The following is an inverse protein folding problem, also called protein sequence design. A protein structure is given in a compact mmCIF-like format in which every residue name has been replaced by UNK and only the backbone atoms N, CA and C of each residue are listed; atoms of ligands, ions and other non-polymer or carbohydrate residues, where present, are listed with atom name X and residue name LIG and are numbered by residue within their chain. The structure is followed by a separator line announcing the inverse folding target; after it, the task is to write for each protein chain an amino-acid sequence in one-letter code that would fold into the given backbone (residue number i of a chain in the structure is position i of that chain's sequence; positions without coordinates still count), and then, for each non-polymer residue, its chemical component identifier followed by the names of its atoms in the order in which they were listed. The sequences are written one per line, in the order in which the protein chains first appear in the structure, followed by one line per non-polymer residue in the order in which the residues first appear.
data_IF_765890128367
#
_entry.id   IF_765890128367
#
_cell.length_a   1.000
_cell.length_b   1.000
_cell.length_c   1.000
_cell.angle_alpha   90.00
_cell.angle_beta   90.00
_cell.angle_gamma   90.00
#
_symmetry.space_group_name_H-M   'P 1'
#
loop_
_entity.id
_entity.type
_entity.pdbx_description
1 polymer ?
#
# COMPACT_ATOMS: atom_id res chain seq x y z
N UNK A 1 -5.99 -12.59 22.72
CA UNK A 1 -5.13 -12.19 23.49
C UNK A 1 -3.83 -11.40 23.90
N UNK A 2 -4.07 -10.08 23.40
CA UNK A 2 -3.23 -8.80 23.32
C UNK A 2 -3.50 -7.69 23.78
N UNK A 3 -2.99 -7.64 25.15
CA UNK A 3 -3.86 -6.54 25.93
C UNK A 3 -2.84 -5.10 25.23
N UNK A 4 -3.49 -3.86 25.78
CA UNK A 4 -2.50 -2.88 25.33
C UNK A 4 -0.72 -2.54 25.30
N UNK A 5 -0.47 -3.35 26.02
CA UNK A 5 1.05 -3.42 26.58
C UNK A 5 1.78 -4.39 25.46
N UNK A 6 0.97 -5.55 24.72
CA UNK A 6 1.31 -6.09 23.71
C UNK A 6 1.13 -5.28 22.20
N UNK A 7 0.53 -4.63 22.03
CA UNK A 7 -0.08 -3.51 21.13
C UNK A 7 1.04 -2.57 20.47
N UNK A 8 1.93 -1.90 21.76
CA UNK A 8 3.54 -1.58 21.58
C UNK A 8 4.67 -2.65 20.91
N UNK A 9 4.56 -3.60 21.27
CA UNK A 9 5.38 -4.56 21.20
C UNK A 9 5.17 -5.50 19.75
N UNK A 10 4.15 -5.45 19.05
CA UNK A 10 3.69 -5.61 17.99
C UNK A 10 3.70 -4.59 17.04
N UNK A 11 3.81 -3.29 17.58
CA UNK A 11 4.25 -2.50 16.46
C UNK A 11 6.02 -2.21 16.24
N UNK A 12 6.49 -2.39 17.54
CA UNK A 12 8.34 -2.39 17.37
C UNK A 12 8.34 -3.66 16.39
N UNK A 13 7.73 -4.56 16.84
CA UNK A 13 8.00 -6.19 15.82
C UNK A 13 8.08 -5.93 14.47
N UNK A 14 7.52 -5.42 14.06
CA UNK A 14 6.53 -5.09 12.61
C UNK A 14 7.49 -3.98 11.72
N UNK A 15 7.59 -3.11 13.04
CA UNK A 15 8.85 -1.89 12.64
C UNK A 15 10.32 -2.57 12.34
N UNK A 16 10.67 -3.92 12.96
CA UNK A 16 11.83 -4.10 13.45
C UNK A 16 12.20 -4.89 11.75
N UNK A 17 11.48 -5.67 11.52
CA UNK A 17 11.03 -6.22 10.22
C UNK A 17 10.82 -5.65 9.08
N UNK A 18 10.01 -4.69 8.66
CA UNK A 18 9.76 -3.79 8.01
C UNK A 18 11.23 -3.57 7.24
N UNK A 19 12.23 -2.61 8.15
CA UNK A 19 13.25 -1.53 7.83
C UNK A 19 14.49 -2.98 7.62
N UNK A 20 14.31 -4.54 8.48
CA UNK A 20 15.50 -5.47 7.68
C UNK A 20 14.55 -5.72 6.26
N UNK A 21 13.83 -5.48 5.97
CA UNK A 21 13.65 -5.92 4.52
C UNK A 21 13.89 -4.35 3.83
N UNK A 22 13.76 -3.23 4.23
CA UNK A 22 14.18 -2.17 3.60
C UNK A 22 15.86 -2.18 3.15
N UNK A 23 16.37 -2.92 4.60
CA UNK A 23 18.36 -2.57 4.12
C UNK A 23 18.17 -3.98 2.90
N UNK A 24 17.60 -4.67 2.75
CA UNK A 24 18.14 -6.24 2.29
C UNK A 24 17.64 -5.42 0.69
N UNK A 25 16.32 -5.03 0.61
CA UNK A 25 15.88 -5.03 -1.01
C UNK A 25 15.95 -3.24 -1.36
N UNK A 26 16.69 -2.52 -0.60
CA UNK A 26 17.06 -1.11 -1.33
C UNK A 26 18.67 -0.73 -0.90
N UNK A 27 19.63 -1.13 -1.71
CA UNK A 27 20.83 -0.45 -1.74
C UNK A 27 21.12 0.78 -1.79
N UNK A 28 22.46 1.11 -1.09
CA UNK A 28 23.05 2.22 -0.53
C UNK A 28 22.76 3.17 -1.65
N UNK A 29 23.27 3.25 -2.85
CA UNK A 29 22.78 3.93 -3.98
C UNK A 29 21.94 2.93 -5.59
N UNK A 30 21.12 4.41 -5.39
CA UNK A 30 19.84 3.64 -6.57
C UNK A 30 20.58 2.82 -7.84
N UNK A 31 21.37 3.42 -8.59
CA UNK A 31 22.00 2.95 -9.40
C UNK A 31 22.85 1.77 -9.67
N UNK A 32 23.02 1.33 -8.27
CA UNK A 32 24.09 0.05 -7.95
C UNK A 32 23.32 -1.20 -8.59
N UNK A 33 23.88 -2.02 -9.84
CA UNK A 33 23.14 -3.26 -9.52
C UNK A 33 24.15 -4.01 -9.16
N UNK A 34 23.23 -4.58 -8.14
CA UNK A 34 23.39 -5.61 -7.05
C UNK A 34 23.81 -6.72 -7.86
N UNK A 35 24.67 -7.77 -7.95
CA UNK A 35 25.02 -9.14 -8.39
C UNK A 35 23.93 -9.85 -7.59
N UNK A 36 22.90 -10.70 -8.01
CA UNK A 36 21.99 -11.21 -7.18
C UNK A 36 22.78 -12.38 -6.34
N UNK A 37 22.42 -11.97 -4.94
CA UNK A 37 23.18 -12.55 -3.85
C UNK A 37 23.84 -11.59 -3.28
N UNK A 38 24.43 -10.54 -3.32
CA UNK A 38 25.78 -9.53 -3.00
C UNK A 38 24.94 -8.25 -2.02
N UNK A 39 24.89 -8.71 -0.66
CA UNK A 39 24.09 -7.66 0.39
C UNK A 39 25.64 -7.33 0.47
N UNK A 40 25.48 -5.70 1.41
CA UNK A 40 26.79 -5.12 1.08
C UNK A 40 26.87 -5.35 3.22
N UNK A 41 28.22 -5.74 3.41
CA UNK A 41 28.61 -5.57 4.87
C UNK A 41 27.88 -4.40 5.55
N UNK A 42 27.75 -3.39 5.06
CA UNK A 42 27.17 -1.99 5.46
C UNK A 42 25.56 -2.20 5.83
N UNK A 43 25.44 -2.99 4.72
CA UNK A 43 23.83 -3.14 4.79
C UNK A 43 23.03 -4.21 6.15
N UNK A 44 24.05 -5.47 6.05
CA UNK A 44 24.12 -5.84 6.85
C UNK A 44 24.25 -5.61 8.48
N UNK A 45 24.86 -4.39 8.94
CA UNK A 45 24.91 -3.87 9.68
C UNK A 45 24.11 -3.29 10.21
N UNK A 46 23.42 -2.23 9.31
CA UNK A 46 22.26 -1.32 9.21
C UNK A 46 21.25 -2.08 9.94
N UNK A 47 20.77 -3.61 8.99
CA UNK A 47 19.93 -4.84 9.41
C UNK A 47 20.00 -4.56 11.08
N UNK A 48 21.26 -5.53 11.36
CA UNK A 48 21.51 -5.88 13.05
C UNK A 48 21.14 -4.67 13.72
N UNK A 49 21.71 -3.47 13.63
CA UNK A 49 21.35 -2.44 14.12
C UNK A 49 20.00 -1.96 13.96
N UNK A 50 19.11 -1.79 13.05
CA UNK A 50 17.88 -1.84 13.13
C UNK A 50 16.93 -2.57 14.02
N UNK A 51 17.08 -3.82 13.53
CA UNK A 51 16.94 -5.14 14.54
C UNK A 51 16.76 -5.11 15.94
N UNK A 52 18.57 -4.92 16.08
CA UNK A 52 18.36 -4.69 17.64
C UNK A 52 18.12 -3.71 18.65
N UNK A 53 18.07 -2.54 17.96
CA UNK A 53 17.47 -1.07 18.53
C UNK A 53 15.81 -1.74 18.88
N UNK A 54 14.57 -2.10 17.75
CA UNK A 54 13.59 -2.17 18.31
C UNK A 54 13.44 -3.35 19.14
N UNK A 55 13.99 -4.64 19.16
CA UNK A 55 14.32 -5.75 20.23
C UNK A 55 14.47 -5.22 21.09
N UNK A 56 15.45 -4.37 21.45
CA UNK A 56 15.84 -3.65 22.74
C UNK A 56 14.58 -3.36 23.48
N UNK A 57 13.99 -2.38 22.65
CA UNK A 57 12.57 -1.78 23.21
C UNK A 57 11.29 -3.03 23.67
N UNK A 58 11.07 -3.96 23.17
CA UNK A 58 10.38 -5.08 23.54
C UNK A 58 11.20 -5.65 24.84
N UNK A 59 12.28 -6.40 24.76
CA UNK A 59 12.75 -6.87 25.90
C UNK A 59 12.61 -5.66 27.41
N UNK A 60 13.08 -4.48 26.90
CA UNK A 60 13.10 -3.67 28.44
C UNK A 60 12.24 -2.55 28.40
N UNK A 61 10.73 -3.00 27.50
CA UNK A 61 9.92 -2.63 27.30
C UNK A 61 9.17 -1.99 29.03
N UNK A 62 9.12 -2.66 30.18
CA UNK A 62 8.58 -2.06 31.46
C UNK A 62 9.44 -1.22 32.23
N UNK A 63 10.65 -1.63 32.24
CA UNK A 63 11.55 -0.71 32.23
C UNK A 63 11.54 0.51 31.97
N UNK A 64 11.25 1.14 30.83
CA UNK A 64 11.30 2.19 30.06
C UNK A 64 10.08 3.05 30.09
N UNK A 65 9.29 2.27 30.35
CA UNK A 65 7.71 2.65 30.89
C UNK A 65 8.01 3.07 32.32
N UNK A 66 8.55 2.21 33.11
CA UNK A 66 8.66 2.76 34.36
C UNK A 66 9.77 4.18 34.46
N UNK A 67 10.59 4.22 33.18
CA UNK A 67 11.68 5.55 33.94
C UNK A 67 11.13 7.04 33.38
N UNK A 68 9.45 6.37 32.29
CA UNK A 68 9.10 8.25 31.81
C UNK A 68 10.10 8.64 31.43
N UNK A 69 10.09 9.99 31.47
CA UNK A 69 10.37 11.23 30.56
C UNK A 69 11.97 10.99 31.22
N UNK A 70 12.35 10.51 32.19
CA UNK A 70 13.92 10.43 33.04
C UNK A 70 14.78 9.31 32.37
N UNK A 71 14.59 9.20 31.35
CA UNK A 71 15.51 8.18 30.92
C UNK A 71 16.88 8.18 30.75
N UNK A 72 18.12 7.50 30.91
CA UNK A 72 19.22 7.74 31.18
C UNK A 72 20.08 7.89 29.80
N UNK A 73 21.36 8.47 29.94
CA UNK A 73 22.16 8.38 28.64
C UNK A 73 22.27 6.83 27.92
N UNK A 74 22.11 6.21 28.55
CA UNK A 74 22.30 4.66 27.38
C UNK A 74 20.82 4.77 26.60
N UNK A 75 19.89 5.05 27.03
CA UNK A 75 18.58 4.94 26.55
C UNK A 75 18.45 6.29 25.40
N UNK A 76 19.01 7.12 25.85
CA UNK A 76 19.39 8.05 24.91
C UNK A 76 20.45 8.15 23.44
N UNK A 77 21.10 7.16 23.69
CA UNK A 77 21.94 7.46 22.58
C UNK A 77 21.65 6.15 21.83
N UNK A 78 20.77 5.07 22.43
CA UNK A 78 20.00 3.58 21.43
C UNK A 78 18.08 4.56 20.97
N UNK A 79 18.15 5.80 21.17
CA UNK A 79 16.97 6.34 20.17
C UNK A 79 17.29 7.26 19.39
N UNK A 80 18.71 7.66 19.42
CA UNK A 80 19.34 8.35 18.90
C UNK A 80 19.49 7.64 17.49
N UNK A 81 20.35 6.73 17.87
CA UNK A 81 20.68 5.58 16.75
C UNK A 81 19.10 5.07 16.13
N UNK A 82 17.98 4.55 17.21
CA UNK A 82 16.88 3.97 16.32
C UNK A 82 16.24 5.60 15.29
N UNK A 83 16.49 6.80 15.36
CA UNK A 83 15.78 7.31 14.68
C UNK A 83 17.03 7.83 13.03
N UNK A 84 18.37 8.01 13.07
CA UNK A 84 19.65 7.03 12.16
C UNK A 84 19.18 6.35 11.88
N UNK A 85 19.08 5.11 11.76
CA UNK A 85 18.74 3.90 10.89
C UNK A 85 17.26 4.35 9.99
N UNK A 86 16.03 4.65 10.89
CA UNK A 86 14.85 4.86 10.66
C UNK A 86 15.12 6.18 9.31
N UNK A 87 15.92 7.22 9.40
CA UNK A 87 16.20 8.55 8.65
C UNK A 87 16.81 7.77 7.35
N UNK A 88 17.64 6.58 7.59
CA UNK A 88 18.66 5.93 6.74
C UNK A 88 17.53 5.27 5.47
N UNK A 89 16.86 4.49 6.26
CA UNK A 89 15.58 3.80 5.26
C UNK A 89 14.69 4.85 4.54
N UNK A 90 14.59 5.59 5.28
CA UNK A 90 13.29 6.70 4.86
C UNK A 90 14.24 7.15 3.57
N UNK A 91 15.40 7.95 3.57
CA UNK A 91 16.45 8.03 2.40
C UNK A 91 16.48 6.91 0.84
N UNK A 92 16.22 5.97 1.34
CA UNK A 92 16.58 4.90 0.11
C UNK A 92 14.85 4.75 -0.24
N UNK A 93 14.25 4.90 0.85
CA UNK A 93 12.89 4.33 0.03
C UNK A 93 12.31 5.68 -0.24
N UNK A 94 11.95 6.64 0.28
CA UNK A 94 10.80 7.95 -0.27
C UNK A 94 12.10 9.46 -0.90
N UNK A 95 13.25 9.52 -0.07
CA UNK A 95 14.14 10.14 -0.70
C UNK A 95 14.58 11.57 0.15
N UNK A 96 15.51 12.33 -0.10
CA UNK A 96 15.58 13.76 0.76
C UNK A 96 14.79 14.46 1.36
N UNK A 97 13.70 14.82 0.49
CA UNK A 97 12.84 16.18 0.62
C UNK A 97 11.69 16.19 2.14
N UNK A 98 11.60 14.62 2.23
CA UNK A 98 10.80 13.93 3.49
C UNK A 98 11.31 14.70 4.83
N UNK A 99 12.72 13.83 4.78
CA UNK A 99 13.59 13.83 5.47
C UNK A 99 13.76 15.66 5.99
N UNK A 100 13.97 16.37 5.23
CA UNK A 100 14.46 17.83 5.37
C UNK A 100 13.26 18.12 6.16
N UNK A 101 12.08 17.96 5.95
CA UNK A 101 10.67 18.24 6.37
C UNK A 101 10.61 17.73 8.20
N UNK A 102 10.65 16.54 8.48
CA UNK A 102 11.03 16.32 9.61
C UNK A 102 12.22 16.25 10.65
N UNK A 103 13.29 16.67 9.56
CA UNK A 103 14.45 16.96 10.44
C UNK A 103 14.38 18.65 11.15
N UNK A 104 13.37 19.28 10.19
CA UNK A 104 12.63 20.67 10.66
C UNK A 104 12.25 20.92 11.81
N UNK A 105 11.14 20.16 11.71
CA UNK A 105 10.03 19.97 12.54
C UNK A 105 10.84 19.04 14.21
N UNK A 106 11.42 18.16 14.11
CA UNK A 106 12.07 17.89 15.28
C UNK A 106 13.21 18.96 16.30
N UNK A 107 14.07 19.24 14.79
CA UNK A 107 14.44 20.69 15.45
C UNK A 107 14.37 21.71 16.11
N UNK A 108 12.71 21.77 15.63
CA UNK A 108 11.74 22.94 16.21
C UNK A 108 11.20 22.25 17.97
N UNK A 109 11.28 21.34 18.09
CA UNK A 109 11.10 20.80 19.14
C UNK A 109 12.09 20.57 20.30
N UNK A 110 12.95 20.80 19.91
CA UNK A 110 14.35 20.76 20.55
C UNK A 110 15.11 22.73 21.06
N UNK A 111 13.78 23.58 20.29
CA UNK A 111 14.24 24.77 20.69
C UNK A 111 13.65 24.90 22.22
N UNK A 112 14.58 25.80 23.22
CA UNK A 112 14.06 25.98 24.17
C UNK A 112 12.95 26.59 24.75
N UNK A 113 11.75 26.11 24.33
CA UNK A 113 10.72 26.90 24.75
C UNK A 113 10.08 26.62 26.68
N UNK A 114 11.10 26.65 27.34
CA UNK A 114 10.83 26.17 28.93
C UNK A 114 11.02 24.96 29.30
N UNK A 115 11.04 23.85 28.34
CA UNK A 115 11.57 22.73 28.92
C UNK A 115 13.02 22.36 29.23
N UNK A 116 12.86 21.77 31.08
CA UNK A 116 14.25 21.88 31.17
C UNK A 116 15.43 21.11 30.92
N UNK A 117 15.06 19.65 29.86
CA UNK A 117 15.70 18.96 29.00
C UNK A 117 15.03 18.63 27.92
N UNK A 118 15.03 19.28 26.46
CA UNK A 118 14.26 18.95 25.86
C UNK A 118 15.04 17.96 24.81
N UNK A 119 15.69 17.23 24.38
CA UNK A 119 16.31 16.36 23.50
C UNK A 119 15.86 15.04 24.60
N UNK A 120 16.54 14.99 26.00
CA UNK A 120 15.65 13.96 26.73
C UNK A 120 14.06 13.64 26.22
N UNK A 121 13.46 14.86 26.20
CA UNK A 121 11.70 14.36 26.30
C UNK A 121 11.45 13.86 24.78
N UNK A 122 12.00 15.00 23.60
CA UNK A 122 11.95 14.83 22.44
C UNK A 122 12.41 13.04 22.22
N UNK A 123 13.56 12.28 22.48
CA UNK A 123 14.16 11.36 22.42
C UNK A 123 12.92 10.79 22.97
N UNK A 124 12.40 10.86 24.02
CA UNK A 124 11.34 9.56 25.03
C UNK A 124 9.76 9.81 24.04
N UNK A 125 9.66 11.00 23.59
CA UNK A 125 8.27 11.09 22.95
C UNK A 125 7.83 10.04 21.40
N UNK A 126 9.42 10.48 21.20
CA UNK A 126 9.65 10.41 19.17
C UNK A 126 9.86 8.63 19.13
N UNK A 127 10.44 8.17 20.51
CA UNK A 127 11.08 6.87 20.17
C UNK A 127 10.42 5.37 21.34
N UNK A 128 10.20 6.04 22.10
CA UNK A 128 9.81 5.23 23.19
C UNK A 128 7.82 5.31 23.69
N UNK A 129 7.34 6.23 23.07
CA UNK A 129 6.16 6.24 23.27
C UNK A 129 5.26 6.30 22.25
N UNK A 130 4.04 5.78 22.35
CA UNK A 130 3.50 5.63 21.31
C UNK A 130 2.57 7.15 19.98
N UNK A 131 2.93 8.13 20.72
CA UNK A 131 2.81 9.45 20.27
C UNK A 131 3.42 9.57 19.30
N UNK A 132 4.92 8.67 19.12
CA UNK A 132 5.95 9.28 18.22
C UNK A 132 6.32 8.42 16.63
N UNK A 133 7.04 8.13 16.75
CA UNK A 133 7.67 6.92 15.93
C UNK A 133 6.11 5.49 15.24
N UNK A 134 6.25 4.86 17.18
CA UNK A 134 5.56 3.53 17.23
C UNK A 134 3.93 3.89 17.01
N UNK A 135 3.72 5.11 16.55
CA UNK A 135 2.36 5.87 16.71
C UNK A 135 1.36 5.09 15.95
N UNK A 136 -0.07 5.46 16.11
CA UNK A 136 -1.35 5.55 14.84
C UNK A 136 -0.58 5.07 13.78
N UNK A 137 0.13 5.50 12.68
CA UNK A 137 0.44 4.85 11.52
C UNK A 137 0.94 3.81 11.33
N UNK A 138 2.04 3.13 12.41
CA UNK A 138 2.65 1.86 12.49
C UNK A 138 1.93 1.30 13.26
N UNK A 139 0.58 1.40 13.86
CA UNK A 139 -0.56 0.26 14.41
C UNK A 139 -1.53 0.08 13.13
N UNK A 140 -1.75 0.89 12.39
CA UNK A 140 -2.76 0.57 11.27
C UNK A 140 -2.03 0.06 10.18
N UNK A 141 -0.71 0.27 10.06
CA UNK A 141 0.27 -0.49 9.28
C UNK A 141 0.30 -1.90 9.71
N UNK A 142 0.43 -2.18 10.50
CA UNK A 142 0.53 -3.38 11.54
C UNK A 142 -0.30 -4.62 11.77
N UNK A 143 -1.51 -3.82 11.96
CA UNK A 143 -3.34 -4.56 12.05
C UNK A 143 -3.43 -4.62 10.84
N UNK A 144 -3.95 -4.01 9.78
CA UNK A 144 -5.09 -4.18 8.72
C UNK A 144 -4.27 -3.60 7.17
N UNK A 145 -3.48 -2.82 7.35
CA UNK A 145 -2.88 -2.28 5.80
C UNK A 145 -1.82 -3.37 5.00
N UNK A 146 -1.06 -3.84 5.93
CA UNK A 146 -0.59 -5.15 5.59
C UNK A 146 -1.39 -5.97 4.82
N UNK A 147 -2.23 -6.51 5.55
CA UNK A 147 -3.38 -7.74 5.49
C UNK A 147 -3.91 -7.10 3.61
N UNK A 148 -4.60 -5.69 3.49
CA UNK A 148 -4.78 -5.67 2.52
C UNK A 148 -3.59 -5.39 1.66
N UNK A 149 -2.76 -4.83 1.56
CA UNK A 149 -1.37 -4.52 0.85
C UNK A 149 -1.40 -6.06 0.43
N UNK A 150 -1.46 -7.11 1.18
CA UNK A 150 -1.10 -8.36 0.99
C UNK A 150 -2.37 -9.12 0.37
N UNK A 151 -3.28 -8.92 0.18
CA UNK A 151 -4.78 -9.28 -0.30
C UNK A 151 -4.32 -8.80 -2.26
N UNK A 152 -4.44 -7.53 -1.81
CA UNK A 152 -4.05 -6.55 -3.25
C UNK A 152 -3.04 -7.61 -3.99
N UNK A 153 -1.87 -7.95 -3.80
CA UNK A 153 -0.76 -8.55 -4.01
C UNK A 153 -1.37 -10.06 -4.73
N UNK A 154 -2.09 -10.91 -3.68
CA UNK A 154 -2.78 -12.16 -4.29
C UNK A 154 -3.75 -12.26 -5.41
N UNK A 155 -4.50 -10.98 -5.69
CA UNK A 155 -5.26 -11.02 -6.34
C UNK A 155 -4.49 -10.16 -7.66
N UNK A 156 -3.54 -9.37 -7.68
CA UNK A 156 -2.55 -9.18 -8.93
C UNK A 156 -2.02 -10.50 -9.34
N UNK A 157 -1.78 -11.45 -8.37
CA UNK A 157 -0.89 -13.00 -8.46
C UNK A 157 -1.54 -13.89 -9.51
N UNK A 158 -3.36 -13.80 -9.60
CA UNK A 158 -4.38 -14.38 -9.94
C UNK A 158 -4.38 -13.75 -11.60
N UNK A 159 -4.01 -12.79 -12.24
CA UNK A 159 -4.28 -11.64 -13.25
C UNK A 159 -5.50 -10.92 -13.80
N UNK A 160 -6.25 -10.42 -12.58
CA UNK A 160 -6.88 -9.79 -12.39
C UNK A 160 -6.61 -8.14 -13.57
N UNK A 161 -5.71 -7.95 -13.06
CA UNK A 161 -5.39 -6.41 -13.91
C UNK A 161 -5.31 -6.79 -15.03
N UNK A 162 -5.74 -8.07 -16.22
CA UNK A 162 -5.51 -8.24 -17.73
C UNK A 162 -7.16 -8.68 -17.85
N UNK A 163 -7.96 -9.25 -16.91
CA UNK A 163 -9.35 -9.56 -16.48
C UNK A 163 -9.89 -7.78 -16.69
N UNK A 164 -9.22 -6.96 -15.77
CA UNK A 164 -10.05 -5.34 -16.50
C UNK A 164 -9.59 -5.07 -17.28
N UNK A 165 -8.74 -5.21 -17.95
CA UNK A 165 -8.30 -4.64 -19.13
C UNK A 165 -8.98 -4.60 -20.19
N UNK A 166 -9.23 -6.60 -19.94
CA UNK A 166 -10.37 -6.74 -20.99
C UNK A 166 -11.87 -6.17 -21.01
N UNK A 167 -12.04 -6.20 -19.68
CA UNK A 167 -13.13 -5.56 -19.15
C UNK A 167 -13.56 -4.23 -19.73
N UNK A 168 -12.62 -3.13 -19.70
CA UNK A 168 -12.63 -2.30 -19.93
C UNK A 168 -12.48 -1.65 -21.30
N UNK A 169 -11.41 -2.79 -22.42
CA UNK A 169 -12.06 -2.86 -23.51
C UNK A 169 -12.96 -3.30 -24.53
N UNK A 170 -14.01 -4.18 -23.55
CA UNK A 170 -15.08 -4.84 -24.35
C UNK A 170 -16.23 -3.67 -23.71
N UNK A 171 -16.06 -2.48 -22.91
CA UNK A 171 -17.14 -1.35 -22.79
C UNK A 171 -16.40 -0.07 -23.58
N UNK A 172 -15.23 -0.04 -23.61
CA UNK A 172 -15.09 1.43 -23.97
C UNK A 172 -14.29 1.56 -25.39
N UNK A 173 -13.78 0.43 -25.85
CA UNK A 173 -12.63 0.06 -26.83
C UNK A 173 -13.00 0.60 -27.82
N UNK A 174 -14.29 0.01 -28.47
CA UNK A 174 -15.10 0.68 -29.95
C UNK A 174 -15.49 2.26 -29.64
N UNK A 175 -15.51 2.76 -28.25
CA UNK A 175 -15.82 5.02 -28.28
C UNK A 175 -14.31 5.63 -29.07
N UNK A 176 -15.33 6.74 -29.22
CA UNK A 176 -14.44 7.93 -29.59
C UNK A 176 -12.98 8.11 -28.46
N UNK A 177 -11.79 8.18 -28.85
CA UNK A 177 -11.05 8.22 -27.74
C UNK A 177 -10.92 6.42 -27.28
N UNK A 178 -10.86 4.96 -27.69
CA UNK A 178 -11.45 4.29 -26.77
C UNK A 178 -10.53 4.21 -26.09
N UNK A 179 -9.18 3.55 -26.71
CA UNK A 179 -7.75 3.24 -25.45
C UNK A 179 -7.30 4.22 -24.43
N UNK A 180 -7.72 5.74 -24.45
CA UNK A 180 -7.43 6.24 -23.25
C UNK A 180 -8.94 6.50 -22.39
N UNK A 181 -9.86 5.78 -22.90
CA UNK A 181 -11.18 5.97 -22.30
C UNK A 181 -10.79 4.35 -21.59
N UNK A 182 -10.29 3.35 -22.53
CA UNK A 182 -9.89 1.88 -21.50
C UNK A 182 -8.42 2.04 -20.41
N UNK A 183 -7.37 3.08 -20.58
CA UNK A 183 -6.65 3.24 -19.97
C UNK A 183 -7.64 3.75 -18.14
N UNK A 184 -8.25 4.81 -18.42
CA UNK A 184 -9.12 5.63 -17.65
C UNK A 184 -9.86 3.98 -16.54
N UNK A 185 -10.54 3.74 -17.09
CA UNK A 185 -11.65 2.73 -16.69
C UNK A 185 -10.89 0.97 -16.05
N UNK A 186 -9.63 0.91 -16.61
CA UNK A 186 -8.82 -0.42 -16.47
C UNK A 186 -8.12 0.47 -14.70
N UNK A 187 -7.56 1.38 -15.49
CA UNK A 187 -6.88 2.42 -13.73
C UNK A 187 -7.66 1.84 -12.68
N UNK A 188 -8.65 2.27 -12.68
CA UNK A 188 -10.00 2.62 -12.09
C UNK A 188 -10.30 1.37 -11.33
N UNK A 189 -10.51 0.47 -12.07
CA UNK A 189 -10.59 -1.23 -11.59
C UNK A 189 -9.70 -1.75 -10.65
N UNK A 190 -8.21 -1.99 -11.54
CA UNK A 190 -7.19 -1.92 -11.07
C UNK A 190 -6.60 -1.07 -9.22
N UNK A 191 -6.98 -0.30 -9.53
CA UNK A 191 -6.98 1.02 -8.27
C UNK A 191 -7.82 0.52 -7.21
N UNK A 192 -9.06 0.04 -7.86
CA UNK A 192 -9.85 -0.85 -6.21
C UNK A 192 -9.02 -1.95 -5.65
N UNK A 193 -8.06 -2.83 -6.44
CA UNK A 193 -7.36 -3.61 -5.64
C UNK A 193 -6.16 -3.07 -5.41
N UNK A 194 -5.18 -2.36 -5.44
CA UNK A 194 -4.01 -2.35 -5.77
C UNK A 194 -4.04 -0.92 -4.56
N UNK A 195 -4.33 -0.37 -4.25
CA UNK A 195 -4.71 0.71 -3.62
C UNK A 195 -3.76 1.98 -3.84
N UNK A 196 -2.59 1.47 -4.78
CA UNK A 196 -1.36 2.02 -4.83
C UNK A 196 -1.01 2.66 -6.50
N UNK A 197 -0.89 3.98 -6.16
CA UNK A 197 -1.08 4.73 -8.00
C UNK A 197 0.29 3.99 -8.29
N UNK A 198 1.57 4.31 -7.88
CA UNK A 198 2.64 3.37 -8.38
C UNK A 198 2.47 2.26 -8.78
N UNK A 199 2.14 1.33 -8.12
CA UNK A 199 1.34 0.15 -8.42
C UNK A 199 0.53 0.14 -9.64
N UNK A 200 -0.42 0.75 -9.59
CA UNK A 200 -1.48 0.34 -10.97
C UNK A 200 -0.90 1.62 -12.19
N UNK A 201 0.16 2.09 -11.91
CA UNK A 201 0.54 2.95 -13.32
C UNK A 201 1.87 2.11 -14.20
N UNK A 202 2.62 0.78 -13.31
CA UNK A 202 3.59 -0.11 -13.65
C UNK A 202 2.55 -0.93 -14.14
N UNK A 203 1.35 -1.43 -13.52
CA UNK A 203 0.93 -2.45 -13.93
C UNK A 203 -0.30 -2.21 -14.95
N UNK A 204 -0.96 -0.98 -15.39
CA UNK A 204 -1.68 -0.81 -16.43
C UNK A 204 -1.07 -0.17 -17.05
N UNK A 205 -0.42 0.77 -17.03
CA UNK A 205 0.23 1.41 -18.46
C UNK A 205 1.41 0.97 -19.03
N UNK A 206 2.20 -0.15 -18.69
CA UNK A 206 2.52 -0.86 -19.67
C UNK A 206 1.86 -1.30 -20.86
N UNK A 207 0.36 -1.67 -20.61
CA UNK A 207 -0.48 -2.07 -21.91
C UNK A 207 -0.95 -0.80 -22.36
N UNK A 208 -1.83 0.20 -21.49
CA UNK A 208 -2.15 1.11 -21.82
C UNK A 208 -1.94 2.56 -22.58
N UNK A 209 -0.51 2.86 -22.07
CA UNK A 209 0.33 3.81 -22.73
C UNK A 209 0.66 3.43 -24.22
N UNK A 210 1.40 2.66 -24.42
CA UNK A 210 1.71 1.83 -25.85
C UNK A 210 0.36 1.90 -27.01
N UNK A 211 -1.01 1.07 -26.05
CA UNK A 211 -2.38 1.34 -26.91
C UNK A 211 -2.29 2.34 -27.40
N UNK A 212 -2.21 3.33 -26.20
CA UNK A 212 -2.72 5.12 -26.66
C UNK A 212 -1.85 5.69 -27.92
N UNK A 213 -0.64 5.61 -27.19
CA UNK A 213 0.50 6.16 -28.59
C UNK A 213 0.40 5.27 -29.95
N UNK A 214 -0.32 4.29 -30.01
CA UNK A 214 -0.33 3.56 -31.47
C UNK A 214 -1.32 3.81 -32.22
N UNK A 215 -2.43 4.64 -30.82
CA UNK A 215 -3.71 5.07 -31.74
C UNK A 215 -3.71 6.27 -32.18
N UNK A 216 -2.62 6.91 -31.96
CA UNK A 216 -2.66 8.50 -32.47
C UNK A 216 -2.52 9.64 -31.28
N UNK A 217 -2.78 9.14 -29.63
CA UNK A 217 -2.08 10.22 -28.75
C UNK A 217 -0.70 10.45 -28.51
N UNK A 218 -0.41 11.98 -28.12
CA UNK A 218 0.71 12.09 -28.02
C UNK A 218 1.32 11.31 -26.83
N UNK A 219 2.76 11.29 -26.78
CA UNK A 219 3.28 10.48 -25.73
C UNK A 219 3.09 10.91 -24.40
N UNK A 220 3.28 12.37 -24.31
CA UNK A 220 3.66 12.83 -22.62
C UNK A 220 1.76 13.30 -22.49
N UNK A 221 1.37 13.25 -22.98
CA UNK A 221 -0.73 12.93 -22.91
C UNK A 221 -0.92 11.41 -22.54
N UNK A 222 0.11 10.51 -23.37
CA UNK A 222 -0.80 8.75 -22.78
C UNK A 222 -0.35 9.17 -21.41
N UNK A 223 1.43 9.44 -20.82
CA UNK A 223 1.94 9.40 -19.68
C UNK A 223 0.62 9.78 -18.86
N UNK A 224 0.34 10.94 -19.05
CA UNK A 224 -0.80 11.68 -17.90
C UNK A 224 -1.87 11.41 -18.08
N UNK A 225 -2.17 10.89 -18.58
CA UNK A 225 -3.74 10.06 -18.16
C UNK A 225 -3.37 9.02 -17.78
N UNK A 226 -2.64 7.93 -17.40
CA UNK A 226 -2.19 7.07 -16.89
C UNK A 226 -1.67 7.11 -16.03
N UNK A 227 -1.02 8.53 -15.32
CA UNK A 227 -0.57 8.90 -13.92
C UNK A 227 -1.98 9.56 -13.32
N UNK A 228 -2.67 10.14 -13.64
CA UNK A 228 -3.78 11.03 -13.45
C UNK A 228 -4.66 9.60 -13.13
N UNK A 229 -5.40 8.54 -14.35
CA UNK A 229 -6.05 7.34 -13.42
C UNK A 229 -5.51 6.92 -12.72
N UNK A 230 -4.37 6.13 -12.77
CA UNK A 230 -3.85 5.86 -11.67
C UNK A 230 -3.93 6.16 -9.91
N UNK A 231 -3.44 7.82 -10.23
CA UNK A 231 -3.54 8.10 -8.89
C UNK A 231 -5.36 8.19 -8.48
N UNK A 232 -6.02 8.60 -9.38
CA UNK A 232 -7.43 7.91 -8.96
C UNK A 232 -7.54 6.85 -8.01
N UNK A 233 -7.02 5.34 -8.53
CA UNK A 233 -6.82 4.72 -7.82
C UNK A 233 -7.30 4.45 -6.25
N UNK A 234 -6.07 5.56 -5.35
CA UNK A 234 -6.24 5.92 -4.32
C UNK A 234 -7.27 5.86 -3.34
N UNK A 235 -8.34 6.35 -4.26
CA UNK A 235 -9.70 7.07 -3.60
C UNK A 235 -11.32 6.07 -3.91
N UNK A 236 -10.24 5.06 -5.22
CA UNK A 236 -11.43 4.16 -5.35
C UNK A 236 -11.41 2.75 -4.60
N UNK A 237 -13.31 2.98 -3.63
CA UNK A 237 -13.61 1.79 -3.00
C UNK A 237 -13.08 0.57 -3.89
N UNK A 238 -13.11 -0.76 -2.83
CA UNK A 238 -13.13 -0.72 -1.57
C UNK A 238 -11.84 -0.44 -1.05
N UNK A 239 -10.49 -0.86 -1.48
CA UNK A 239 -9.77 -1.01 -1.18
C UNK A 239 -8.54 0.43 -0.76
N UNK A 240 -9.03 1.27 -1.94
CA UNK A 240 -8.48 2.82 -1.33
C UNK A 240 -6.52 2.65 -1.31
N UNK A 241 -6.49 3.42 -0.72
CA UNK A 241 -4.85 4.22 0.10
C UNK A 241 -4.54 3.97 1.20
N UNK A 242 -3.51 3.94 1.26
CA UNK A 242 -3.62 3.90 2.84
C UNK A 242 -4.02 5.17 3.97
N UNK A 243 -3.90 5.98 3.13
CA UNK A 243 -4.77 7.35 3.78
C UNK A 243 -6.12 6.85 4.49
N UNK A 244 -6.80 6.35 3.75
CA UNK A 244 -8.22 5.81 4.29
C UNK A 244 -8.26 5.12 5.52
N UNK A 245 -6.70 4.23 5.49
CA UNK A 245 -7.26 3.50 7.30
C UNK A 245 -6.58 4.46 7.93
N UNK A 246 -6.21 5.40 7.85
CA UNK A 246 -5.44 6.32 8.71
C UNK A 246 -6.73 7.43 9.11
N UNK A 247 -7.22 8.12 7.99
CA UNK A 247 -8.69 8.25 8.21
C UNK A 247 -9.46 7.72 9.24
N UNK A 248 -9.91 6.88 8.99
CA UNK A 248 -10.80 5.79 10.29
C UNK A 248 -10.34 6.05 11.12
N UNK A 249 -9.45 5.55 11.36
CA UNK A 249 -8.46 6.08 13.07
C UNK A 249 -8.19 7.03 13.50
N UNK A 250 -8.27 8.24 12.42
CA UNK A 250 -7.86 9.29 13.26
C UNK A 250 -9.33 10.35 13.57
N UNK A 251 -9.96 9.80 12.75
CA UNK A 251 -11.57 10.63 13.02
C UNK A 251 -12.38 9.40 13.94
N UNK A 252 -11.97 8.41 14.50
CA UNK A 252 -12.97 7.31 15.30
C UNK A 252 -14.21 6.83 14.41
N UNK A 253 -14.09 6.90 13.31
CA UNK A 253 -15.36 6.43 12.18
C UNK A 253 -14.79 5.03 11.56
N UNK A 254 -15.75 4.12 11.57
CA UNK A 254 -15.68 2.62 10.89
C UNK A 254 -15.58 3.28 9.12
N UNK A 255 -14.45 2.16 9.13
CA UNK A 255 -13.73 2.18 7.61
C UNK A 255 -15.02 1.91 6.66
N UNK A 256 -16.30 1.34 6.61
CA UNK A 256 -17.32 1.22 6.20
C UNK A 256 -17.85 2.56 5.53
N UNK A 257 -18.22 3.21 6.80
CA UNK A 257 -18.61 4.25 6.05
C UNK A 257 -17.35 5.41 5.70
N UNK A 258 -16.29 5.39 5.53
CA UNK A 258 -15.23 6.35 4.78
C UNK A 258 -15.49 5.80 3.17
N UNK A 259 -15.77 3.99 2.59
CA UNK A 259 -15.59 3.84 1.86
C UNK A 259 -17.00 3.99 1.16
N UNK A 260 -18.27 4.20 1.39
CA UNK A 260 -19.67 4.55 0.93
C UNK A 260 -19.45 6.12 0.91
N UNK A 261 -18.52 7.12 1.55
CA UNK A 261 -18.17 8.23 1.48
C UNK A 261 -17.57 8.66 0.32
N UNK A 262 -16.58 7.68 0.10
CA UNK A 262 -15.50 8.05 -1.08
C UNK A 262 -16.39 7.81 -2.36
N UNK A 263 -17.18 7.09 -2.58
CA UNK A 263 -17.80 6.52 -4.08
C UNK A 263 -18.03 8.00 -4.27
N UNK A 264 -18.44 8.97 -4.25
CA UNK A 264 -18.66 10.11 -4.61
C UNK A 264 -17.69 10.88 -5.46
N UNK A 265 -16.52 10.88 -4.60
CA UNK A 265 -15.26 11.51 -4.99
C UNK A 265 -14.55 10.83 -5.93
N UNK A 266 -14.49 9.46 -5.81
CA UNK A 266 -13.80 8.42 -6.61
C UNK A 266 -14.82 9.17 -8.20
N UNK A 267 -16.18 8.48 -8.04
CA UNK A 267 -16.62 8.49 -9.42
C UNK A 267 -16.73 10.28 -9.99
N UNK A 268 -16.75 11.13 -9.06
CA UNK A 268 -15.89 12.70 -9.63
C UNK A 268 -15.03 12.51 -10.46
N UNK A 269 -14.09 12.06 -9.40
CA UNK A 269 -12.62 12.17 -10.03
C UNK A 269 -12.51 11.24 -11.64
N UNK A 270 -13.09 10.33 -11.27
CA UNK A 270 -13.04 9.89 -13.00
C UNK A 270 -13.48 10.02 -14.03
N UNK A 271 -14.83 10.82 -13.44
CA UNK A 271 -15.99 10.84 -14.84
C UNK A 271 -15.08 12.46 -15.51
N UNK A 272 -13.91 13.36 -14.44
CA UNK A 272 -13.56 14.49 -15.01
C UNK A 272 -12.20 14.37 -15.77
N UNK A 273 -11.74 12.93 -15.68
CA UNK A 273 -11.07 12.33 -16.28
C UNK A 273 -11.40 11.57 -17.43
N UNK A 274 -12.51 10.89 -17.79
CA UNK A 274 -13.23 10.63 -18.79
C UNK A 274 -14.06 11.31 -19.87
N UNK A 275 -13.89 12.60 -19.11
CA UNK A 275 -14.63 13.51 -19.89
C UNK A 275 -13.36 14.53 -20.57
N UNK A 276 -12.03 15.22 -20.00
CA UNK A 276 -11.06 15.36 -20.78
C UNK A 276 -10.65 14.81 -21.36
N UNK A 277 -10.48 13.01 -21.55
CA UNK A 277 -9.77 12.57 -22.81
C UNK A 277 -10.67 12.34 -24.23
N UNK A 278 -12.03 12.26 -23.65
CA UNK A 278 -12.93 11.89 -24.20
C UNK A 278 -12.57 13.58 -25.56
N UNK A 279 -12.81 14.36 -24.42
CA UNK A 279 -12.91 15.70 -25.76
C UNK A 279 -11.42 16.18 -26.26
N UNK A 280 -10.11 15.53 -25.37
CA UNK A 280 -9.23 15.17 -26.41
C UNK A 280 -9.08 14.65 -27.15
N UNK A 281 -9.53 13.57 -27.84
CA UNK A 281 -9.81 12.74 -28.69
C UNK A 281 -10.39 13.40 -29.51
N UNK A 282 -11.92 13.93 -29.93
CA UNK A 282 -12.62 14.21 -30.46
C UNK A 282 -11.90 15.79 -31.40
N UNK A 283 -11.06 16.13 -30.62
CA UNK A 283 -10.63 17.40 -30.43
C UNK A 283 -9.07 17.16 -31.73
N UNK A 284 -8.54 16.05 -31.78
CA UNK A 284 -7.40 15.41 -32.82
C UNK A 284 -8.09 14.33 -33.72
N UNK A 285 -9.28 14.09 -33.59
CA UNK A 285 -10.00 12.95 -34.84
C UNK A 285 -9.91 11.31 -34.46
N UNK A 286 -9.24 11.25 -33.54
CA UNK A 286 -9.57 9.69 -32.96
C UNK A 286 -10.94 8.97 -32.96
N UNK A 287 -10.34 7.99 -33.30
CA UNK A 287 -12.15 6.91 -33.60
C UNK A 287 -11.26 5.92 -32.60
N UNK A 288 -12.26 4.74 -32.14
CA UNK A 288 -11.90 3.82 -31.64
C UNK A 288 -11.22 2.79 -32.21
N UNK A 289 -11.31 1.56 -31.52
CA UNK A 289 -10.61 0.30 -32.17
C UNK A 289 -11.43 -0.39 -32.88
N UNK A 290 -11.06 -0.86 -33.22
CA UNK A 290 -11.89 -1.97 -34.37
C UNK A 290 -12.53 -3.02 -33.72
N UNK A 291 -14.05 -3.22 -33.42
CA UNK A 291 -15.02 -3.82 -32.87
C UNK A 291 -14.58 -5.38 -32.98
N UNK A 292 -13.82 -5.90 -34.33
CA UNK A 292 -13.55 -7.38 -33.92
C UNK A 292 -12.43 -7.39 -33.61
N UNK A 293 -11.63 -6.63 -33.03
CA UNK A 293 -10.41 -6.80 -32.47
C UNK A 293 -10.66 -7.03 -30.60
N UNK A 294 -11.72 -6.77 -30.51
CA UNK A 294 -12.18 -6.01 -29.06
C UNK A 294 -12.71 -7.41 -28.26
N UNK A 295 -12.09 -7.93 -26.76
CA UNK A 295 -12.70 -8.84 -26.15
C UNK A 295 -14.34 -9.45 -26.75
N UNK A 296 -14.73 -10.08 -26.46
CA UNK A 296 -16.22 -10.30 -26.41
C UNK A 296 -16.72 -11.16 -25.30
N UNK A 297 -17.81 -10.97 -24.95
CA UNK A 297 -18.42 -11.79 -23.69
C UNK A 297 -17.99 -12.53 -23.32
N UNK A 298 -18.46 -13.89 -24.09
CA UNK A 298 -17.52 -15.01 -24.04
C UNK A 298 -16.64 -15.63 -23.43
N UNK A 299 -15.56 -14.60 -23.79
CA UNK A 299 -13.54 -14.23 -23.17
C UNK A 299 -13.89 -13.93 -21.59
N UNK A 300 -15.28 -13.06 -21.40
CA UNK A 300 -14.94 -12.22 -20.25
C UNK A 300 -15.65 -13.45 -19.02
N UNK A 301 -17.33 -13.88 -19.66
CA UNK A 301 -17.69 -14.29 -18.27
C UNK A 301 -17.23 -15.61 -17.53
N UNK A 302 -16.12 -16.51 -18.26
CA UNK A 302 -15.40 -17.20 -17.63
C UNK A 302 -14.39 -17.08 -16.51
N UNK A 303 -13.92 -15.68 -16.68
CA UNK A 303 -13.08 -15.27 -15.81
C UNK A 303 -13.66 -14.25 -14.41
N UNK A 304 -15.40 -14.14 -14.53
CA UNK A 304 -15.78 -13.83 -13.53
C UNK A 304 -15.41 -14.16 -11.60
N UNK A 305 -15.14 -14.97 -11.58
CA UNK A 305 -14.88 -15.73 -10.64
C UNK A 305 -13.56 -15.13 -9.62
N UNK A 306 -12.68 -14.18 -10.79
CA UNK A 306 -11.40 -13.54 -9.90
C UNK A 306 -12.05 -12.09 -9.40
N UNK A 307 -12.99 -11.80 -9.26
CA UNK A 307 -14.20 -10.93 -8.69
C UNK A 307 -14.39 -11.47 -7.08
N UNK A 308 -14.82 -12.91 -7.35
CA UNK A 308 -14.97 -13.02 -5.85
C UNK A 308 -14.97 -12.75 -4.71
N UNK A 309 -13.22 -12.97 -4.86
CA UNK A 309 -12.55 -12.09 -3.12
C UNK A 309 -12.81 -10.59 -3.10
N UNK A 310 -13.06 -10.26 -3.91
CA UNK A 310 -13.14 -8.56 -4.03
C UNK A 310 -14.83 -8.50 -3.59
N UNK A 311 -15.76 -9.52 -3.80
CA UNK A 311 -17.08 -9.53 -3.49
C UNK A 311 -17.17 -9.36 -1.83
N UNK A 312 -16.66 -10.87 -1.74
CA UNK A 312 -16.48 -11.50 -0.20
C UNK A 312 -15.62 -10.42 0.46
N UNK A 313 -14.79 -9.47 0.22
CA UNK A 313 -14.20 -8.44 1.03
C UNK A 313 -15.15 -7.04 1.52
N UNK A 314 -15.81 -7.00 0.30
CA UNK A 314 -16.75 -5.69 0.33
C UNK A 314 -17.88 -5.99 1.09
N UNK A 315 -18.71 -7.43 1.22
CA UNK A 315 -19.60 -8.14 1.81
C UNK A 315 -19.12 -7.94 3.59
N UNK A 316 -17.94 -8.67 4.03
CA UNK A 316 -17.74 -8.50 5.05
C UNK A 316 -17.28 -7.46 5.73
N UNK A 317 -16.49 -6.59 4.58
CA UNK A 317 -16.44 -4.90 5.12
C UNK A 317 -17.63 -4.11 5.71
N UNK A 318 -18.70 -3.88 5.19
CA UNK A 318 -19.58 -3.72 5.08
C UNK A 318 -20.55 -3.91 6.24
N UNK A 319 -20.16 -4.93 6.79
CA UNK A 319 -20.62 -5.96 8.12
C UNK A 319 -19.93 -5.74 9.35
N UNK A 320 -19.45 -4.40 9.15
CA UNK A 320 -18.63 -4.01 10.26
C UNK A 320 -18.79 -4.58 11.67
N UNK A 321 -19.75 -4.32 12.41
CA UNK A 321 -20.79 -4.80 13.15
C UNK A 321 -20.39 -6.32 13.57
N UNK A 322 -20.25 -7.12 12.71
CA UNK A 322 -20.00 -8.35 12.79
C UNK A 322 -18.41 -8.89 12.63
N UNK A 323 -17.53 -8.59 11.96
CA UNK A 323 -16.57 -8.68 11.61
C UNK A 323 -15.29 -7.77 11.59
N UNK A 324 -14.25 -7.99 12.24
CA UNK A 324 -13.41 -7.27 12.35
C UNK A 324 -12.55 -6.79 10.48
N UNK A 325 -11.70 -5.40 10.63
CA UNK A 325 -11.08 -5.33 8.93
C UNK A 325 -10.19 -6.27 8.86
N UNK A 326 -9.22 -6.75 10.20
CA UNK A 326 -8.19 -7.70 9.69
C UNK A 326 -8.91 -9.06 9.65
N UNK A 327 -10.08 -9.56 10.50
CA UNK A 327 -10.38 -10.64 9.99
C UNK A 327 -11.08 -10.77 8.04
N UNK A 328 -12.01 -9.45 7.86
CA UNK A 328 -12.48 -9.72 6.75
C UNK A 328 -11.56 -9.77 5.36
N UNK A 329 -9.79 -9.23 5.92
CA UNK A 329 -8.81 -9.18 4.99
C UNK A 329 -8.10 -10.72 4.96
N UNK A 330 -7.79 -11.28 5.81
CA UNK A 330 -7.63 -12.47 5.88
C UNK A 330 -8.70 -13.28 5.34
N UNK A 331 -9.65 -13.44 5.41
CA UNK A 331 -10.71 -14.43 4.50
C UNK A 331 -10.93 -13.90 3.04
N UNK A 332 -11.14 -12.57 2.53
CA UNK A 332 -10.62 -12.29 1.27
C UNK A 332 -9.03 -12.98 0.52
N UNK A 333 -7.81 -12.92 1.53
CA UNK A 333 -7.14 -13.46 0.90
C UNK A 333 -6.99 -15.13 0.92
N UNK A 334 -7.68 -15.86 1.62
CA UNK A 334 -8.06 -17.29 1.27
C UNK A 334 -8.77 -17.35 -0.04
N UNK A 335 -9.73 -16.90 -0.18
CA UNK A 335 -10.67 -17.19 -1.28
C UNK A 335 -9.73 -16.23 -2.46
N UNK A 336 -8.90 -15.67 -2.03
CA UNK A 336 -7.81 -15.19 -3.77
C UNK A 336 -6.78 -16.46 -4.19
N UNK A 337 -6.53 -16.96 -2.82
CA UNK A 337 -5.60 -17.69 -2.86
C UNK A 337 -5.89 -18.94 -3.68
N UNK A 338 -7.38 -19.32 -3.28
CA UNK A 338 -8.39 -20.61 -4.05
C UNK A 338 -8.57 -19.86 -5.58
N UNK A 339 -9.06 -18.64 -5.46
CA UNK A 339 -9.66 -18.12 -7.10
C UNK A 339 -8.08 -18.25 -7.80
N UNK A 340 -6.61 -17.94 -7.49
CA UNK A 340 -5.95 -17.87 -8.26
C UNK A 340 -5.21 -19.27 -8.61
N UNK A 341 -5.65 -20.48 -7.68
CA UNK A 341 -5.19 -22.20 -7.70
C UNK A 341 -5.96 -22.26 -8.95
N UNK A 342 -7.26 -21.67 -9.26
CA UNK A 342 -8.07 -21.90 -10.68
C UNK A 342 -7.63 -21.31 -11.60
N UNK A 343 -6.99 -20.04 -11.58
CA UNK A 343 -6.66 -19.17 -12.43
C UNK A 343 -4.96 -20.03 -13.00
N UNK A 344 -4.68 -19.55 -14.62
CA UNK A 344 -3.88 -20.42 -15.42
C UNK A 344 -2.66 -19.42 -15.46
N UNK A 345 -3.30 -18.16 -15.15
CA UNK A 345 -1.83 -16.94 -14.85
C UNK A 345 -1.20 -16.95 -14.00
N UNK A 346 -1.63 -17.94 -12.98
CA UNK A 346 -1.04 -17.76 -11.16
C UNK A 346 0.51 -18.20 -11.72
N UNK A 347 0.29 -19.44 -12.76
CA UNK A 347 2.05 -20.20 -12.81
C UNK A 347 2.50 -20.26 -11.18
N UNK A 348 3.67 -20.44 -11.71
CA UNK A 348 4.70 -21.05 -10.32
C UNK A 348 4.35 -19.83 -9.11
N UNK A 349 3.49 -18.86 -8.88
CA UNK A 349 3.29 -18.13 -8.28
C UNK A 349 2.30 -18.48 -6.93
N UNK A 350 1.69 -20.12 -7.52
CA UNK A 350 0.42 -20.71 -6.75
C UNK A 350 1.75 -21.35 -5.79
N UNK A 351 2.71 -21.95 -5.58
CA UNK A 351 3.76 -22.56 -4.25
C UNK A 351 3.50 -20.98 -3.13
N UNK A 352 4.16 -20.10 -3.44
CA UNK A 352 4.16 -19.16 -2.97
C UNK A 352 2.94 -18.73 -2.09
N UNK A 353 1.79 -18.51 -2.60
CA UNK A 353 0.01 -18.42 -2.59
C UNK A 353 -0.17 -19.66 -1.15
N UNK A 354 0.28 -20.52 -1.35
CA UNK A 354 0.13 -21.50 -0.70
C UNK A 354 0.51 -21.71 0.67
N UNK A 355 1.66 -21.49 0.98
CA UNK A 355 2.93 -21.33 1.55
C UNK A 355 2.25 -20.15 2.56
N UNK A 356 1.89 -18.82 1.94
CA UNK A 356 1.29 -17.80 2.62
C UNK A 356 -0.11 -18.23 2.84
N UNK A 357 -0.90 -19.35 2.93
CA UNK A 357 -2.02 -19.33 3.43
C UNK A 357 -1.78 -20.08 4.80
N UNK A 358 -1.01 -20.49 4.96
CA UNK A 358 -0.88 -21.34 5.91
C UNK A 358 -0.84 -20.42 7.80
N UNK A 359 0.09 -19.49 7.37
CA UNK A 359 -0.24 -18.48 8.42
C UNK A 359 -1.43 -17.94 8.64
N UNK A 360 -2.05 -17.62 7.53
CA UNK A 360 -3.30 -16.85 7.28
C UNK A 360 -4.53 -17.41 7.84
N UNK A 361 -4.02 -18.84 7.62
CA UNK A 361 -5.60 -19.99 8.76
C UNK A 361 -5.13 -20.01 10.02
N UNK A 362 -4.17 -20.06 10.40
CA UNK A 362 -3.73 -19.80 11.90
C UNK A 362 -4.17 -18.76 12.38
N UNK A 363 -4.04 -17.47 11.81
CA UNK A 363 -4.33 -16.10 12.48
C UNK A 363 -6.42 -16.01 12.39
N UNK A 364 -7.20 -16.95 11.47
CA UNK A 364 -8.09 -16.42 11.33
C UNK A 364 -9.03 -17.72 12.64
N UNK A 365 -8.19 -18.59 12.92
CA UNK A 365 -8.52 -19.30 13.90
C UNK A 365 -8.29 -18.79 15.80
N UNK A 366 -7.57 -17.87 15.51
CA UNK A 366 -7.19 -16.84 16.49
C UNK A 366 -8.27 -16.20 17.52
N UNK A 367 -8.98 -15.31 15.95
CA UNK A 367 -9.87 -14.44 16.39
C UNK A 367 -11.61 -14.80 16.10
N UNK A 368 -11.87 -16.21 16.51
CA UNK A 368 -13.14 -16.69 15.92
C UNK A 368 -13.50 -17.01 17.48
#
# INVERSE_FOLDING_TARGET
MFSTAEGSVRRCFFLGIVLAFVFIMYPIKKNMKLKPNHILIYDVVLLVVAVGVYFYQIIFKEELIAMGRRIGTPQIIIGIIAILVLVEACRRVVGIPIIIVAAAFVAYTLLPMGADKPLQGTIYNLVYTTNGIIGTPIQVCSTYIFLFVLFGSFLEATGIAAFFIDCANSIAGAATGGPAKVAVISSALCGMVSGSSVGNTVTTGAVTIPLMKRTGYPPEFAGAVEAAASTGGQIMPPIMGSAAFLMAEMTDTEYADILVRAILPAALYFTGIFLMVHFKAKSIGLKGLDKDSLPKGKDIFPKLYLLLPLIVLVFMVIQSGTFTMAYSAVVACLVAIVAGMASRETGSKKVVMLLAAIPLLVYSRGEG
#
